data_IF_688872909159
#
_entry.id   IF_688872909159
#
_cell.length_a   1.000
_cell.length_b   1.000
_cell.length_c   1.000
_cell.angle_alpha   90.00
_cell.angle_beta   90.00
_cell.angle_gamma   90.00
#
_symmetry.space_group_name_H-M   'P 1'
#
loop_
_entity.id
_entity.type
_entity.pdbx_description
1 polymer ?
#
# COMPACT_ATOMS: atom_id res chain seq x y z
N UNK A 1 -17.36 16.88 42.88
CA UNK A 1 -16.69 17.78 42.04
C UNK A 1 -15.09 17.06 41.97
N UNK A 2 -15.39 16.76 40.95
CA UNK A 2 -14.07 15.45 40.17
C UNK A 2 -13.57 16.40 39.37
N UNK A 3 -12.50 16.86 39.10
CA UNK A 3 -11.60 17.38 38.13
C UNK A 3 -11.09 16.01 36.92
N UNK A 4 -11.57 15.86 35.88
CA UNK A 4 -10.81 15.12 34.98
C UNK A 4 -9.60 16.05 34.13
N UNK A 5 -8.54 15.46 34.64
CA UNK A 5 -7.49 16.33 33.65
C UNK A 5 -7.30 16.12 32.58
N UNK A 6 -7.50 17.59 31.62
CA UNK A 6 -6.97 17.43 30.20
C UNK A 6 -5.69 17.05 30.24
N UNK A 7 -5.18 15.94 29.56
CA UNK A 7 -3.88 15.28 29.08
C UNK A 7 -3.93 16.29 27.88
N UNK A 8 -2.78 16.74 27.47
CA UNK A 8 -1.68 17.44 26.80
C UNK A 8 -1.91 16.86 25.37
N UNK A 9 -2.08 17.73 24.49
CA UNK A 9 -1.98 17.51 22.68
C UNK A 9 -0.46 16.88 22.29
N UNK A 10 -0.42 15.46 22.00
CA UNK A 10 0.33 14.77 21.72
C UNK A 10 0.69 15.38 20.25
N UNK A 11 1.94 15.92 19.35
CA UNK A 11 1.95 15.84 18.47
C UNK A 11 1.21 15.38 16.96
N UNK A 12 0.75 17.01 16.44
CA UNK A 12 -0.07 16.69 14.95
C UNK A 12 0.09 15.65 13.98
N UNK A 13 1.23 14.82 14.21
CA UNK A 13 1.58 13.61 12.99
C UNK A 13 0.80 12.21 13.65
N UNK A 14 0.30 12.23 14.52
CA UNK A 14 -0.53 10.92 14.86
C UNK A 14 -1.45 10.72 14.08
N UNK A 15 -2.23 11.82 13.82
CA UNK A 15 -3.70 11.85 13.00
C UNK A 15 -3.70 11.89 11.80
N UNK A 16 -2.75 12.10 10.51
CA UNK A 16 -2.30 11.85 9.10
C UNK A 16 -1.42 10.53 8.80
N UNK A 17 -1.30 9.46 9.65
CA UNK A 17 -0.75 8.52 9.50
C UNK A 17 -2.02 6.85 9.92
N UNK A 18 -2.57 7.64 10.46
CA UNK A 18 -3.46 6.52 11.15
C UNK A 18 -4.83 6.06 10.83
N UNK A 19 -4.68 5.94 9.61
CA UNK A 19 -6.23 5.73 8.87
C UNK A 19 -7.07 4.91 9.33
N UNK A 20 -7.90 5.02 10.69
CA UNK A 20 -8.26 3.80 11.31
C UNK A 20 -9.39 3.06 10.41
N UNK A 21 -10.38 3.70 9.87
CA UNK A 21 -11.81 3.45 9.40
C UNK A 21 -11.80 3.02 7.72
N UNK A 22 -12.27 1.52 7.78
CA UNK A 22 -12.63 1.62 6.43
C UNK A 22 -12.99 1.95 5.30
N UNK A 23 -13.48 2.97 5.43
CA UNK A 23 -13.90 3.91 4.27
C UNK A 23 -12.48 4.32 3.72
N UNK A 24 -11.25 4.14 4.73
CA UNK A 24 -10.01 4.37 3.33
C UNK A 24 -9.45 3.71 3.07
N UNK A 25 -9.69 2.22 3.26
CA UNK A 25 -8.75 1.38 2.41
C UNK A 25 -8.59 1.45 1.14
N UNK A 26 -7.92 0.81 0.93
CA UNK A 26 -7.66 0.19 -0.40
C UNK A 26 -9.03 -1.09 -0.63
N UNK A 27 -9.53 -1.04 -1.77
CA UNK A 27 -10.85 -1.95 -2.40
C UNK A 27 -10.24 -3.19 -3.49
N UNK A 28 -10.59 -4.05 -3.12
CA UNK A 28 -10.23 -5.30 -4.17
C UNK A 28 -11.63 -6.49 -4.17
N UNK A 29 -12.47 -6.18 -5.76
CA UNK A 29 -13.17 -6.55 -5.83
C UNK A 29 -13.28 -8.11 -7.12
N UNK A 30 -13.70 -8.89 -6.84
CA UNK A 30 -13.83 -9.98 -7.71
C UNK A 30 -14.72 -9.85 -8.84
N UNK A 31 -14.57 -10.03 -10.02
CA UNK A 31 -15.49 -9.90 -11.10
C UNK A 31 -16.22 -11.56 -11.10
N UNK A 32 -17.35 -10.98 -10.93
CA UNK A 32 -18.44 -12.73 -10.33
C UNK A 32 -18.70 -13.21 -11.89
N UNK A 33 -18.12 -12.04 -13.20
CA UNK A 33 -18.55 -12.78 -14.69
C UNK A 33 -19.54 -13.07 -15.49
N UNK A 34 -20.57 -12.20 -14.56
CA UNK A 34 -21.91 -11.99 -14.76
C UNK A 34 -22.32 -10.48 -14.67
N UNK A 35 -21.38 -9.25 -14.80
CA UNK A 35 -21.94 -8.13 -14.18
C UNK A 35 -21.58 -7.37 -13.21
N UNK A 36 -21.89 -8.37 -12.45
CA UNK A 36 -21.38 -8.11 -10.58
C UNK A 36 -20.30 -8.44 -10.28
N UNK A 37 -19.88 -7.82 -9.03
CA UNK A 37 -18.79 -7.85 -8.24
C UNK A 37 -18.98 -7.66 -7.03
N UNK A 38 -18.14 -8.90 -6.30
CA UNK A 38 -17.66 -9.22 -5.16
C UNK A 38 -16.39 -8.18 -4.51
N UNK A 39 -17.01 -7.81 -3.04
CA UNK A 39 -15.56 -7.17 -2.15
C UNK A 39 -14.92 -8.17 -1.74
N UNK A 40 -13.94 -8.58 -2.21
CA UNK A 40 -12.79 -9.39 -1.37
C UNK A 40 -11.88 -8.96 -0.49
N UNK A 41 -11.62 -7.67 -0.13
CA UNK A 41 -10.70 -6.63 0.21
C UNK A 41 -10.10 -7.65 1.75
N UNK A 42 -11.37 -7.82 2.83
CA UNK A 42 -10.87 -8.43 3.53
C UNK A 42 -10.13 -9.50 3.79
N UNK A 43 -11.23 -10.40 2.61
CA UNK A 43 -10.39 -12.11 2.63
C UNK A 43 -9.45 -12.01 1.83
N UNK A 44 -8.95 -11.15 0.94
CA UNK A 44 -7.87 -11.19 0.46
C UNK A 44 -6.66 -10.78 0.80
N UNK A 45 -6.55 -9.54 2.17
CA UNK A 45 -5.59 -9.42 3.05
C UNK A 45 -4.97 -8.05 2.43
N UNK A 46 -6.06 -7.21 1.25
CA UNK A 46 -5.09 -5.97 0.62
C UNK A 46 -5.81 -4.51 1.29
N UNK A 47 -6.38 -4.86 2.47
CA UNK A 47 -6.70 -3.20 2.70
C UNK A 47 -6.33 -1.91 3.14
N UNK A 48 -4.82 -2.83 3.61
CA UNK A 48 -3.79 -1.33 3.58
C UNK A 48 -4.27 -0.50 4.94
N UNK A 49 -3.26 0.29 5.54
CA UNK A 49 -3.26 1.12 6.71
C UNK A 49 -2.90 2.64 6.25
N UNK A 50 -2.42 2.89 5.37
CA UNK A 50 -2.28 4.09 4.72
C UNK A 50 -2.83 4.70 3.55
N UNK A 51 -2.35 6.19 3.00
CA UNK A 51 -2.44 6.64 2.33
C UNK A 51 -2.35 5.96 0.53
N UNK A 52 -3.31 4.95 -0.02
CA UNK A 52 -2.75 4.87 -1.04
C UNK A 52 -2.81 5.86 -2.18
N UNK A 53 -2.10 5.82 -2.72
CA UNK A 53 -2.07 6.71 -4.32
C UNK A 53 -2.38 5.78 -5.78
N UNK A 54 -1.77 4.61 -6.03
CA UNK A 54 -1.99 3.94 -6.69
C UNK A 54 -1.43 2.36 -6.50
N UNK A 55 -1.45 1.88 -7.97
CA UNK A 55 -1.10 0.27 -7.54
C UNK A 55 -0.63 -0.18 -8.85
N UNK A 56 0.74 -0.76 -8.82
CA UNK A 56 1.05 -1.10 -10.23
C UNK A 56 0.78 -3.23 -9.72
N UNK A 57 1.23 -3.46 -11.18
CA UNK A 57 0.39 -5.48 -11.32
C UNK A 57 1.27 -5.81 -11.85
N UNK A 58 2.26 -6.92 -11.82
CA UNK A 58 3.51 -7.31 -12.02
C UNK A 58 3.75 -9.66 -11.42
N UNK A 59 3.81 -9.98 -11.97
CA UNK A 59 4.28 -11.60 -11.53
C UNK A 59 5.76 -11.13 -11.45
N UNK A 60 6.33 -11.08 -10.28
CA UNK A 60 7.38 -10.04 -9.70
C UNK A 60 8.43 -11.45 -9.50
N UNK A 61 7.74 -12.50 -9.21
CA UNK A 61 8.68 -14.01 -8.53
C UNK A 61 8.53 -14.50 -9.52
N UNK A 62 7.50 -14.60 -10.27
CA UNK A 62 7.33 -15.79 -12.00
C UNK A 62 6.66 -17.26 -11.19
N UNK A 63 6.02 -16.81 -10.39
CA UNK A 63 5.00 -17.95 -9.72
C UNK A 63 3.56 -18.12 -10.50
N UNK A 64 3.46 -16.95 -11.73
CA UNK A 64 2.46 -17.73 -12.23
C UNK A 64 1.30 -16.60 -11.77
N UNK A 65 1.35 -15.85 -10.65
CA UNK A 65 0.52 -15.25 -10.10
C UNK A 65 0.55 -13.85 -9.76
N UNK A 66 -0.44 -12.65 -10.17
CA UNK A 66 0.09 -11.51 -10.64
C UNK A 66 -0.22 -10.84 -9.07
N UNK A 67 0.96 -10.07 -8.78
CA UNK A 67 1.14 -9.67 -7.23
C UNK A 67 1.19 -8.43 -7.35
N UNK A 68 0.77 -7.12 -6.41
CA UNK A 68 0.56 -6.35 -6.31
C UNK A 68 1.34 -5.08 -5.23
N UNK A 69 1.69 -4.11 -6.01
CA UNK A 69 2.50 -2.83 -5.07
C UNK A 69 1.45 -1.56 -5.30
N UNK A 70 1.24 -1.53 -3.61
CA UNK A 70 0.39 -0.41 -3.48
C UNK A 70 1.26 1.04 -3.18
N UNK A 71 1.31 1.43 -3.87
CA UNK A 71 1.89 3.38 -3.76
C UNK A 71 1.23 4.01 -2.25
N UNK A 72 2.13 4.37 -1.25
CA UNK A 72 1.41 5.42 -0.49
C UNK A 72 2.34 6.17 0.11
N UNK A 73 1.48 7.17 0.68
CA UNK A 73 2.21 8.26 1.91
C UNK A 73 3.03 7.30 2.94
N UNK A 74 4.20 7.46 3.38
CA UNK A 74 5.07 6.85 4.41
C UNK A 74 5.47 5.64 3.92
N UNK A 75 5.45 5.22 2.97
CA UNK A 75 6.04 4.04 1.84
C UNK A 75 4.89 2.74 1.24
N UNK A 76 5.56 2.27 0.44
CA UNK A 76 4.77 1.14 -0.33
C UNK A 76 4.74 0.04 0.34
N UNK A 77 3.49 -0.84 0.34
CA UNK A 77 2.95 -2.02 0.04
C UNK A 77 3.39 -3.09 -1.04
N UNK A 78 4.19 -3.88 -0.67
CA UNK A 78 4.07 -5.56 -1.94
C UNK A 78 3.57 -6.35 -1.47
N UNK A 79 2.61 -6.36 -1.87
CA UNK A 79 1.82 -7.73 -1.54
C UNK A 79 2.45 -8.98 -2.50
N UNK A 80 2.53 -9.55 -2.06
CA UNK A 80 2.29 -11.51 -2.99
C UNK A 80 1.36 -12.17 -3.05
N UNK A 81 1.02 -12.51 -4.51
CA UNK A 81 -0.56 -13.09 -4.76
C UNK A 81 0.02 -15.11 -4.13
N UNK A 82 -0.78 -15.12 -3.40
CA UNK A 82 -0.69 -16.58 -2.89
C UNK A 82 -1.52 -17.55 -3.92
N UNK A 83 -2.11 -17.36 -5.05
CA UNK A 83 -2.97 -18.13 -6.05
C UNK A 83 -3.51 -18.91 -5.54
N UNK A 84 -4.28 -18.73 -4.44
CA UNK A 84 -5.81 -18.93 -3.30
C UNK A 84 -6.51 -17.97 -3.17
N UNK A 85 -6.40 -16.34 -3.68
CA UNK A 85 -7.01 -15.57 -3.15
C UNK A 85 -7.03 -14.47 -2.54
N UNK A 86 -5.87 -14.66 -1.86
CA UNK A 86 -5.35 -14.21 -0.42
C UNK A 86 -3.49 -13.61 -0.79
N UNK A 87 -3.78 -12.46 -0.38
CA UNK A 87 -2.38 -11.78 -0.26
C UNK A 87 -1.33 -11.61 0.39
N UNK A 88 0.01 -11.88 0.58
CA UNK A 88 0.90 -11.68 1.67
C UNK A 88 1.72 -10.44 1.46
N UNK A 89 1.81 -9.56 2.60
CA UNK A 89 2.74 -8.32 2.93
C UNK A 89 4.04 -8.52 2.84
N UNK A 90 4.70 -8.58 1.63
CA UNK A 90 6.15 -9.01 1.84
C UNK A 90 6.98 -7.88 1.67
N UNK A 91 6.60 -6.48 2.09
CA UNK A 91 7.15 -5.35 2.05
C UNK A 91 8.77 -5.00 2.44
N UNK A 92 8.75 -6.07 3.56
CA UNK A 92 10.01 -5.61 4.86
C UNK A 92 10.68 -7.01 3.77
N UNK A 93 10.59 -8.04 3.73
CA UNK A 93 11.43 -8.91 3.13
C UNK A 93 11.90 -8.65 2.22
N UNK A 94 11.09 -8.06 1.28
CA UNK A 94 11.38 -7.23 -0.26
C UNK A 94 12.50 -6.14 -0.12
N UNK A 95 12.19 -5.67 1.16
CA UNK A 95 12.77 -4.44 1.13
C UNK A 95 12.73 -2.94 0.39
N UNK A 96 11.40 -3.12 0.14
CA UNK A 96 10.99 -1.85 -0.96
C UNK A 96 9.68 -1.06 -0.31
N UNK A 97 9.64 -1.20 0.87
CA UNK A 97 8.64 -0.25 1.86
C UNK A 97 9.53 1.55 1.42
N UNK A 98 10.37 1.75 1.62
CA UNK A 98 10.81 3.41 1.72
C UNK A 98 9.82 4.05 2.62
N UNK A 99 10.12 5.50 1.83
CA UNK A 99 9.36 6.43 3.03
C UNK A 99 9.15 7.34 1.67
N UNK A 100 8.55 8.39 2.87
CA UNK A 100 8.26 9.91 1.99
C UNK A 100 6.94 9.55 1.07
N UNK A 101 6.47 10.34 -0.46
CA UNK A 101 5.75 10.30 -0.78
C UNK A 101 5.69 9.48 -2.42
N UNK A 102 5.13 8.18 -2.15
CA UNK A 102 5.21 7.48 -3.56
C UNK A 102 4.49 8.38 -4.68
N UNK A 103 5.05 8.82 -5.75
CA UNK A 103 3.50 9.17 -6.70
C UNK A 103 3.36 8.16 -7.74
N UNK A 104 4.17 7.01 -7.95
CA UNK A 104 3.44 5.77 -8.56
C UNK A 104 4.40 4.99 -8.48
N UNK A 105 4.29 3.89 -9.50
CA UNK A 105 5.35 2.73 -9.22
C UNK A 105 5.10 1.99 -10.82
N UNK A 106 5.90 1.19 -11.12
CA UNK A 106 5.61 0.26 -12.58
C UNK A 106 7.11 -1.13 -12.44
N UNK A 107 6.49 -2.21 -12.82
CA UNK A 107 7.42 -3.61 -12.66
C UNK A 107 7.67 -3.18 -14.28
N UNK A 108 8.65 -3.30 -14.64
CA UNK A 108 9.97 -3.79 -15.90
C UNK A 108 10.78 -4.71 -15.68
N UNK A 109 10.71 -5.86 -16.76
CA UNK A 109 12.02 -6.40 -17.34
C UNK A 109 12.98 -5.17 -18.11
N UNK A 110 14.12 -4.43 -17.06
CA UNK A 110 15.02 -3.68 -17.37
C UNK A 110 16.25 -4.38 -17.84
N UNK A 111 16.64 -5.73 -17.18
CA UNK A 111 18.10 -5.77 -17.55
C UNK A 111 17.79 -7.19 -18.37
N UNK A 112 16.83 -7.74 -18.66
CA UNK A 112 15.95 -9.32 -19.95
C UNK A 112 16.71 -10.20 -19.19
N UNK A 113 16.44 -10.18 -17.78
CA UNK A 113 16.99 -11.75 -16.85
C UNK A 113 15.63 -12.15 -16.99
N UNK A 114 14.55 -11.86 -17.32
CA UNK A 114 12.66 -12.41 -17.01
C UNK A 114 11.91 -12.61 -16.03
N UNK A 115 12.70 -11.42 -14.91
CA UNK A 115 12.35 -11.28 -13.83
C UNK A 115 11.86 -9.61 -13.52
N UNK A 116 10.59 -9.29 -12.86
CA UNK A 116 10.33 -7.98 -12.81
C UNK A 116 11.19 -6.92 -12.02
N UNK A 117 11.85 -6.02 -12.38
CA UNK A 117 12.52 -5.10 -11.96
C UNK A 117 11.09 -4.15 -11.08
N UNK A 118 11.19 -3.18 -10.57
CA UNK A 118 10.57 -2.26 -9.90
C UNK A 118 11.00 -1.04 -9.93
N UNK A 119 10.60 -0.16 -10.43
CA UNK A 119 10.98 1.28 -10.48
C UNK A 119 9.86 1.99 -9.40
N UNK A 120 10.11 2.81 -8.59
CA UNK A 120 9.06 3.49 -7.40
C UNK A 120 9.78 5.12 -8.01
N UNK A 121 8.77 5.81 -8.28
CA UNK A 121 9.12 7.30 -8.12
C UNK A 121 8.09 7.99 -6.84
N UNK A 122 8.94 8.91 -6.41
CA UNK A 122 8.91 9.64 -5.09
C UNK A 122 9.05 11.35 -5.56
N UNK A 123 7.73 11.87 -4.82
CA UNK A 123 7.71 13.19 -5.00
C UNK A 123 8.67 13.60 -3.78
N UNK A 124 8.79 14.79 -3.45
CA UNK A 124 10.43 15.42 -2.68
C UNK A 124 10.34 15.39 -1.45
N UNK A 125 11.35 15.14 -0.44
CA UNK A 125 11.27 15.35 0.32
C UNK A 125 9.82 16.46 1.56
N UNK A 126 8.54 15.62 1.65
CA UNK A 126 7.71 16.17 2.18
C UNK A 126 7.65 16.63 3.09
N UNK A 127 8.38 17.17 4.22
CA UNK A 127 8.23 17.43 5.62
C UNK A 127 7.58 19.25 6.25
N UNK A 128 6.55 19.00 7.14
CA UNK A 128 5.42 19.78 7.88
C UNK A 128 6.67 21.13 8.43
N UNK A 129 8.07 20.74 8.94
CA UNK A 129 9.02 21.52 8.86
C UNK A 129 9.45 22.81 7.90
N UNK A 130 9.24 21.75 6.68
CA UNK A 130 10.39 22.17 5.40
C UNK A 130 9.73 22.82 4.20
N UNK A 131 8.03 22.68 4.58
CA UNK A 131 7.56 23.32 3.47
C UNK A 131 8.02 23.00 2.01
N UNK A 132 8.06 21.73 1.58
CA UNK A 132 8.20 21.85 0.40
C UNK A 132 7.71 20.26 -0.06
#
# INVERSE_FOLDING_TARGET
MLLQRREAAGSNAEWCISNKSDRFWNRLYHNNRDGTFTDVTENAGVHGSSYGMGVATGDYDNDGHTDLLVSNLGGNTLYRNNGDGTFTDVTTKAGVGGSGWCAGACFVDYDRDGLLDLIVTRYLDWDFAKNV
#
